data_IF_760907090335
#
_entry.id   IF_760907090335
#
_cell.length_a   1.000
_cell.length_b   1.000
_cell.length_c   1.000
_cell.angle_alpha   90.00
_cell.angle_beta   90.00
_cell.angle_gamma   90.00
#
_symmetry.space_group_name_H-M   'P 1'
#
loop_
_entity.id
_entity.type
_entity.pdbx_description
1 polymer ?
#
# COMPACT_ATOMS: atom_id res chain seq x y z
N UNK A 1 4.20 23.13 9.39
CA UNK A 1 4.01 22.56 10.92
C UNK A 1 3.31 21.58 10.34
N UNK A 2 3.09 20.82 9.76
CA UNK A 2 1.56 19.71 9.50
C UNK A 2 0.77 19.40 10.54
N UNK A 3 -0.70 18.95 9.79
CA UNK A 3 -1.20 18.26 11.59
C UNK A 3 -0.86 16.77 11.73
N UNK A 4 -0.28 16.83 12.60
CA UNK A 4 0.09 15.57 12.85
C UNK A 4 -0.88 14.24 13.61
N UNK A 5 -1.94 14.98 13.34
CA UNK A 5 -2.99 13.81 14.22
C UNK A 5 -3.80 13.49 12.59
N UNK A 6 -3.85 14.27 11.59
CA UNK A 6 -3.87 13.67 10.51
C UNK A 6 -2.87 12.75 9.89
N UNK A 7 -1.63 13.15 10.30
CA UNK A 7 -0.42 12.25 9.35
C UNK A 7 -0.75 11.02 10.20
N UNK A 8 -0.94 10.82 11.81
CA UNK A 8 -1.03 9.58 12.57
C UNK A 8 -2.17 8.90 11.80
N UNK A 9 -3.25 8.84 11.96
CA UNK A 9 -4.66 8.71 11.17
C UNK A 9 -4.30 8.07 9.62
N UNK A 10 -3.69 8.42 8.58
CA UNK A 10 -3.25 7.99 7.76
C UNK A 10 -2.20 7.31 7.31
N UNK A 11 -1.17 6.99 8.47
CA UNK A 11 -0.17 5.98 8.98
C UNK A 11 -1.03 4.75 9.58
N UNK A 12 -1.66 5.48 10.48
CA UNK A 12 -2.66 4.01 11.10
C UNK A 12 -4.05 3.21 9.54
N UNK A 13 -3.95 3.75 9.07
CA UNK A 13 -5.01 3.26 7.93
C UNK A 13 -3.93 2.57 6.88
N UNK A 14 -3.10 3.05 6.63
CA UNK A 14 -1.59 2.67 5.52
C UNK A 14 -1.57 1.43 6.05
N UNK A 15 -0.96 0.77 7.61
CA UNK A 15 -0.58 -0.03 8.36
C UNK A 15 -1.58 -1.01 7.94
N UNK A 16 -3.17 -0.65 8.79
CA UNK A 16 -4.19 -1.45 8.60
C UNK A 16 -4.31 -2.08 7.29
N UNK A 17 -4.03 -1.12 5.95
CA UNK A 17 -4.63 -2.02 4.72
C UNK A 17 -3.41 -2.94 4.60
N UNK A 18 -2.06 -2.75 4.98
CA UNK A 18 -0.97 -3.36 4.55
C UNK A 18 -1.26 -5.05 5.33
N UNK A 19 -1.69 -5.25 6.60
CA UNK A 19 -2.10 -6.02 7.12
C UNK A 19 -2.69 -6.96 7.18
N UNK A 20 -3.99 -6.62 6.95
CA UNK A 20 -5.13 -6.70 5.72
C UNK A 20 -4.59 -7.79 4.64
N UNK A 21 -3.71 -6.99 3.77
CA UNK A 21 -3.26 -7.94 2.59
C UNK A 21 -2.11 -8.59 3.01
N UNK A 22 -1.09 -8.72 3.88
CA UNK A 22 -0.43 -9.81 4.26
C UNK A 22 -1.11 -10.45 4.87
N UNK A 23 -2.21 -10.86 5.60
CA UNK A 23 -3.21 -12.06 5.64
C UNK A 23 -4.00 -12.24 4.66
N UNK A 24 -4.34 -11.83 3.38
CA UNK A 24 -5.15 -12.12 2.37
C UNK A 24 -4.39 -13.12 1.15
N UNK A 25 -2.86 -12.55 1.70
CA UNK A 25 -1.90 -13.42 0.37
C UNK A 25 -1.18 -14.35 1.46
N UNK A 26 -1.23 -14.63 2.77
CA UNK A 26 -0.93 -15.65 3.69
C UNK A 26 -0.68 -17.03 3.40
N UNK A 27 -1.64 -17.30 2.44
CA UNK A 27 -2.15 -18.38 2.21
C UNK A 27 -1.50 -18.90 0.78
N UNK A 28 -1.27 -17.60 -0.12
CA UNK A 28 -0.46 -17.94 -0.92
C UNK A 28 0.94 -18.22 -1.39
N UNK A 29 1.28 -19.53 -2.39
CA UNK A 29 2.18 -20.07 -2.19
C UNK A 29 3.33 -20.26 -3.93
N UNK A 30 2.31 -19.62 -4.90
CA UNK A 30 2.32 -19.80 -5.85
C UNK A 30 1.40 -18.82 -7.08
N UNK A 31 2.09 -18.72 -8.30
CA UNK A 31 0.80 -17.67 -8.66
C UNK A 31 0.11 -18.48 -9.31
N UNK A 32 -0.14 -20.05 -9.60
CA UNK A 32 -1.44 -21.13 -9.71
C UNK A 32 -2.29 -20.59 -8.82
N UNK A 33 -2.10 -20.06 -7.53
CA UNK A 33 -2.89 -19.69 -6.39
C UNK A 33 -3.70 -18.80 -6.69
N UNK A 34 -3.58 -17.80 -7.58
CA UNK A 34 -3.95 -16.69 -7.98
C UNK A 34 -4.77 -16.73 -9.27
N UNK A 35 -4.39 -17.59 -10.16
CA UNK A 35 -4.69 -17.94 -11.54
C UNK A 35 -5.68 -19.04 -11.71
N UNK A 36 -5.41 -20.11 -11.39
CA UNK A 36 -6.07 -21.47 -11.28
C UNK A 36 -7.55 -21.53 -10.99
N UNK A 37 -7.81 -20.82 -10.06
CA UNK A 37 -9.47 -20.45 -9.71
C UNK A 37 -10.13 -19.36 -9.43
N UNK A 38 -11.35 -19.01 -9.99
CA UNK A 38 -12.23 -17.62 -10.18
C UNK A 38 -11.95 -17.21 -8.38
N UNK A 39 -11.89 -17.75 -7.81
CA UNK A 39 -11.36 -16.78 -6.02
C UNK A 39 -10.13 -16.38 -5.97
N UNK A 40 -9.42 -16.97 -6.82
CA UNK A 40 -8.01 -16.81 -6.79
C UNK A 40 -7.63 -15.75 -7.78
N UNK A 41 -8.61 -15.55 -8.92
CA UNK A 41 -8.19 -14.20 -9.31
C UNK A 41 -9.31 -13.19 -8.91
N UNK A 42 -10.10 -13.29 -8.17
CA UNK A 42 -11.05 -12.18 -7.51
C UNK A 42 -9.93 -11.74 -5.81
N UNK A 43 -9.39 -12.67 -5.33
CA UNK A 43 -8.42 -12.10 -5.01
C UNK A 43 -7.06 -11.53 -5.12
N UNK A 44 -6.46 -12.06 -6.53
CA UNK A 44 -5.85 -11.13 -7.25
C UNK A 44 -5.89 -9.62 -7.60
N UNK A 45 -7.05 -9.18 -7.91
CA UNK A 45 -8.21 -8.01 -8.30
C UNK A 45 -7.81 -7.48 -6.92
N UNK A 46 -8.31 -8.16 -5.96
CA UNK A 46 -8.55 -7.48 -4.31
C UNK A 46 -7.05 -6.86 -4.15
N UNK A 47 -6.04 -7.61 -3.95
CA UNK A 47 -4.94 -6.98 -3.47
C UNK A 47 -4.21 -6.65 -3.96
N UNK A 48 -4.39 -6.09 -5.67
CA UNK A 48 -4.37 -4.85 -6.91
C UNK A 48 -5.15 -3.63 -6.36
N UNK A 49 -6.02 -3.59 -5.70
CA UNK A 49 -7.05 -2.54 -5.57
C UNK A 49 -6.47 -2.20 -4.25
N UNK A 50 -5.68 -3.08 -3.32
CA UNK A 50 -5.24 -2.38 -1.75
C UNK A 50 -3.76 -1.92 -2.47
N UNK A 51 -3.12 -2.18 -3.26
CA UNK A 51 -1.86 -1.74 -3.43
C UNK A 51 -1.87 -0.48 -4.00
N UNK A 52 -2.65 -0.65 -5.07
CA UNK A 52 -3.08 0.80 -5.20
C UNK A 52 -3.58 2.01 -4.38
N UNK A 53 -4.33 1.45 -3.61
CA UNK A 53 -4.96 2.35 -2.26
C UNK A 53 -3.37 2.61 -1.40
N UNK A 54 -2.31 1.66 -1.27
CA UNK A 54 -1.33 2.05 -0.16
C UNK A 54 -0.40 3.24 -1.13
N UNK A 55 -0.30 3.02 -2.49
CA UNK A 55 0.45 3.80 -2.72
C UNK A 55 -0.19 5.07 -3.30
N UNK A 56 -1.25 5.49 -3.02
CA UNK A 56 -2.35 7.08 -3.46
C UNK A 56 -2.00 6.96 -1.61
N UNK A 57 -1.86 6.40 -0.95
CA UNK A 57 -2.08 7.04 0.90
C UNK A 57 -0.59 7.52 1.35
N UNK A 58 0.42 6.92 0.45
CA UNK A 58 1.84 7.33 0.78
C UNK A 58 1.67 8.25 0.10
N UNK A 59 1.52 8.94 -1.63
CA UNK A 59 1.56 10.06 -1.81
C UNK A 59 0.77 11.14 -1.37
N UNK A 60 -0.48 10.62 -0.53
CA UNK A 60 -1.00 11.49 0.57
C UNK A 60 -0.46 11.96 1.27
N UNK A 61 0.42 11.00 1.96
CA UNK A 61 1.17 11.30 3.30
C UNK A 61 2.16 11.88 3.08
N UNK A 62 3.03 12.30 1.64
CA UNK A 62 4.03 12.30 1.29
C UNK A 62 3.75 14.50 1.17
N UNK A 63 2.62 14.76 0.60
CA UNK A 63 1.47 15.55 0.14
C UNK A 63 1.54 16.21 1.51
N UNK A 64 1.02 15.63 2.70
CA UNK A 64 0.28 16.30 3.59
C UNK A 64 1.82 16.97 4.38
N UNK A 65 2.80 16.00 4.72
CA UNK A 65 3.93 16.35 5.34
C UNK A 65 4.97 17.30 4.53
N UNK A 66 4.00 17.61 3.53
CA UNK A 66 5.34 18.70 2.76
C UNK A 66 6.70 18.28 2.12
N UNK A 67 6.80 17.07 2.35
CA UNK A 67 7.71 15.75 1.72
C UNK A 67 8.96 15.85 2.99
N UNK A 68 8.93 16.57 3.91
CA UNK A 68 9.93 16.41 5.00
C UNK A 68 9.53 15.43 5.90
N UNK A 69 8.92 14.48 6.18
CA UNK A 69 8.42 13.35 6.57
C UNK A 69 9.46 11.78 5.96
N UNK A 70 8.99 11.96 4.67
CA UNK A 70 9.46 10.33 4.07
C UNK A 70 10.98 10.51 3.83
N UNK A 71 11.60 11.39 3.53
CA UNK A 71 13.04 11.87 3.25
C UNK A 71 13.82 11.32 4.28
N UNK A 72 13.34 11.22 5.85
CA UNK A 72 13.77 10.79 6.94
C UNK A 72 13.87 9.42 6.83
N UNK A 73 13.64 8.38 5.81
CA UNK A 73 13.58 6.87 6.14
C UNK A 73 14.08 6.90 4.39
N UNK A 74 14.87 6.76 4.24
CA UNK A 74 15.56 6.64 2.67
C UNK A 74 15.71 5.01 2.88
N UNK A 75 15.51 4.00 3.68
CA UNK A 75 15.83 2.68 3.69
C UNK A 75 14.54 2.47 2.47
N UNK A 76 14.11 2.94 2.40
CA UNK A 76 12.32 2.86 1.61
C UNK A 76 12.62 3.53 0.41
N UNK A 77 12.29 2.53 -0.71
CA UNK A 77 12.21 3.89 -1.85
C UNK A 77 10.53 4.04 -2.47
N UNK A 78 10.78 5.20 -1.33
CA UNK A 78 9.40 6.49 -1.22
C UNK A 78 8.69 5.88 -2.61
N UNK A 79 9.70 6.58 -4.01
CA UNK A 79 9.06 7.09 -5.23
C UNK A 79 8.54 6.10 -5.74
N UNK A 80 9.06 4.78 -5.77
CA UNK A 80 8.49 3.49 -6.39
C UNK A 80 7.26 2.67 -5.70
N UNK A 81 7.08 2.99 -4.66
CA UNK A 81 5.97 2.70 -3.37
C UNK A 81 4.47 3.79 -3.83
N UNK A 82 4.75 4.99 -3.93
CA UNK A 82 3.98 6.10 -4.99
C UNK A 82 3.31 5.31 -6.56
N UNK A 83 4.94 5.09 -6.88
CA UNK A 83 4.66 4.57 -8.73
C UNK A 83 4.03 3.83 -8.97
N UNK A 84 3.99 2.90 -7.73
CA UNK A 84 3.00 1.11 -7.97
C UNK A 84 1.72 1.04 -8.59
N UNK A 85 0.50 2.24 -8.13
CA UNK A 85 -0.87 2.26 -8.38
C UNK A 85 -0.51 2.92 -10.09
N UNK A 86 0.83 2.99 -10.70
CA UNK A 86 0.58 3.81 -12.12
C UNK A 86 1.10 2.50 -13.17
N UNK A 87 1.28 1.23 -12.59
CA UNK A 87 1.82 0.20 -13.37
C UNK A 87 0.66 -1.17 -12.48
N UNK A 88 0.15 -1.05 -11.76
CA UNK A 88 -1.25 -2.05 -11.64
C UNK A 88 -2.42 -1.42 -12.10
#
# INVERSE_FOLDING_TARGET
MYDKELVRETIQLLEKTLEILLKRVSGITSVHDFLDTENGVILLDSVCMKLIAVGESVKNLDKITDKELLVNYPAVNWKDVMGMRDII
#
